data_IF_348558775783
#
_entry.id   IF_348558775783
#
_cell.length_a   1.000
_cell.length_b   1.000
_cell.length_c   1.000
_cell.angle_alpha   90.00
_cell.angle_beta   90.00
_cell.angle_gamma   90.00
#
_symmetry.space_group_name_H-M   'P 1'
#
loop_
_entity.id
_entity.type
_entity.pdbx_description
1 polymer ?
#
# COMPACT_ATOMS: atom_id res chain seq x y z
N UNK A 1 25.24 -16.15 -3.60
CA UNK A 1 23.63 -15.85 -3.41
C UNK A 1 23.26 -14.20 -4.09
N UNK A 2 22.45 -14.13 -4.95
CA UNK A 2 22.31 -12.30 -5.26
C UNK A 2 21.68 -11.40 -3.98
N UNK A 3 22.50 -10.44 -3.67
CA UNK A 3 22.11 -9.35 -2.81
C UNK A 3 20.44 -9.27 -2.84
N UNK A 4 19.49 -9.33 -1.53
CA UNK A 4 18.12 -9.31 -1.79
C UNK A 4 18.21 -7.74 -1.85
N UNK A 5 17.59 -7.35 -3.01
CA UNK A 5 16.99 -5.58 -3.52
C UNK A 5 16.08 -5.15 -2.72
N UNK A 6 16.56 -4.00 -1.80
CA UNK A 6 15.38 -3.75 -0.90
C UNK A 6 14.68 -2.22 -1.57
N UNK A 7 13.60 -2.91 -2.03
CA UNK A 7 12.61 -1.65 -2.91
C UNK A 7 11.80 -0.95 -1.93
N UNK A 8 12.20 0.32 -2.15
CA UNK A 8 11.10 1.49 -1.29
C UNK A 8 10.56 1.75 -2.36
N UNK A 9 8.90 1.66 -1.02
CA UNK A 9 7.59 2.10 -1.27
C UNK A 9 7.22 3.24 -0.81
N UNK A 10 7.45 4.39 -1.91
CA UNK A 10 7.00 5.71 -1.71
C UNK A 10 5.76 5.91 -2.49
N UNK A 11 4.61 6.15 -1.67
CA UNK A 11 3.15 6.29 -2.58
C UNK A 11 3.41 7.53 -2.39
N UNK A 12 2.33 8.32 -3.46
CA UNK A 12 2.32 9.78 -3.88
C UNK A 12 0.77 10.18 -2.72
N UNK A 13 0.76 11.54 -2.68
CA UNK A 13 -0.98 11.82 -1.51
C UNK A 13 -1.82 11.23 -2.65
N UNK A 14 -1.92 11.48 -3.90
CA UNK A 14 -2.74 10.59 -5.04
C UNK A 14 -3.36 9.38 -4.91
N UNK A 15 -1.99 8.74 -4.86
CA UNK A 15 -2.02 7.29 -4.82
C UNK A 15 -2.72 6.64 -3.66
N UNK A 16 -1.98 7.31 -2.05
CA UNK A 16 -2.67 7.11 -1.06
C UNK A 16 -3.98 6.98 -0.58
N UNK A 17 -4.43 8.12 -1.71
CA UNK A 17 -5.91 8.36 -1.40
C UNK A 17 -6.45 7.64 -2.42
N UNK A 18 -6.25 7.08 -3.47
CA UNK A 18 -7.18 5.84 -4.15
C UNK A 18 -6.42 4.61 -3.36
N UNK A 19 -5.80 4.15 -3.00
CA UNK A 19 -5.83 2.80 -2.19
C UNK A 19 -6.62 2.99 -1.22
N UNK A 20 -6.65 4.12 0.01
CA UNK A 20 -7.98 4.47 0.83
C UNK A 20 -9.30 3.90 0.35
N UNK A 21 -9.52 5.06 -0.69
CA UNK A 21 -10.76 4.51 -1.29
C UNK A 21 -11.36 3.35 -1.96
N UNK A 22 -10.22 2.64 -2.31
CA UNK A 22 -10.36 1.02 -2.50
C UNK A 22 -10.77 0.38 -1.27
N UNK A 23 -10.21 0.47 -0.30
CA UNK A 23 -10.12 0.13 1.19
C UNK A 23 -11.74 0.05 1.47
N UNK A 24 -12.14 1.56 1.64
CA UNK A 24 -13.63 2.05 2.11
C UNK A 24 -14.65 1.46 0.94
N UNK A 25 -14.08 0.58 -0.52
CA UNK A 25 -15.25 0.49 -1.31
C UNK A 25 -16.06 -1.24 -0.99
N UNK A 26 -17.58 -1.38 -0.73
CA UNK A 26 -17.71 -2.43 -0.27
C UNK A 26 -17.79 -3.59 -1.15
N UNK A 27 -17.84 -3.26 -2.68
CA UNK A 27 -17.56 -3.98 -3.53
C UNK A 27 -15.89 -4.64 -3.85
N UNK A 28 -14.96 -4.36 -3.39
CA UNK A 28 -13.59 -4.38 -3.45
C UNK A 28 -13.40 -6.00 -2.57
N UNK A 29 -12.75 -6.63 -2.96
CA UNK A 29 -12.62 -8.02 -2.93
C UNK A 29 -11.57 -7.85 -1.08
N UNK A 30 -11.77 -8.89 -0.59
CA UNK A 30 -10.53 -8.90 0.64
C UNK A 30 -10.00 -8.92 0.37
N UNK A 31 -8.94 -9.85 -0.83
CA UNK A 31 -7.50 -9.59 -1.39
C UNK A 31 -7.21 -8.13 -1.72
N UNK A 32 -7.83 -7.77 -2.47
CA UNK A 32 -7.28 -6.18 -2.95
C UNK A 32 -7.43 -5.69 -1.76
N UNK A 33 -8.76 -5.52 -0.53
CA UNK A 33 -7.98 -4.65 0.64
C UNK A 33 -7.06 -4.69 1.58
N UNK A 34 -6.75 -5.91 1.11
CA UNK A 34 -5.58 -6.50 2.29
C UNK A 34 -4.06 -5.91 1.33
N UNK A 35 -3.93 -6.39 0.25
CA UNK A 35 -2.82 -5.51 -0.90
C UNK A 35 -2.94 -3.96 -0.58
N UNK A 36 -3.94 -3.51 -0.50
CA UNK A 36 -3.81 -2.05 -0.45
C UNK A 36 -3.54 -2.13 0.65
N UNK A 37 -3.98 -2.44 2.00
CA UNK A 37 -3.28 -2.08 3.25
C UNK A 37 -1.79 -2.18 3.68
N UNK A 38 -1.74 -3.34 3.04
CA UNK A 38 -0.21 -3.39 3.26
C UNK A 38 0.81 -2.61 2.21
N UNK A 39 0.55 -2.61 1.30
CA UNK A 39 1.14 -1.41 0.81
C UNK A 39 1.37 -0.18 1.10
N UNK A 40 0.42 -0.01 2.17
CA UNK A 40 0.54 1.80 3.01
C UNK A 40 1.22 1.38 4.28
N UNK A 41 1.07 0.50 4.64
CA UNK A 41 1.78 -0.08 5.83
C UNK A 41 3.40 -0.16 5.60
N UNK A 42 3.59 -0.52 4.48
CA UNK A 42 4.94 -0.45 4.15
C UNK A 42 5.53 0.85 3.66
N UNK A 43 4.43 1.54 3.36
CA UNK A 43 4.64 3.49 2.45
C UNK A 43 6.34 3.27 3.39
N UNK A 44 7.13 4.16 2.97
CA UNK A 44 8.26 4.96 3.81
C UNK A 44 7.81 6.42 4.03
N UNK A 45 6.69 6.58 3.47
CA UNK A 45 6.10 8.38 3.98
C UNK A 45 5.14 8.85 4.35
N UNK A 46 4.32 7.61 4.49
CA UNK A 46 2.63 7.44 5.46
C UNK A 46 2.77 6.23 5.85
N UNK A 47 3.57 5.36 6.38
CA UNK A 47 3.36 4.10 6.98
C UNK A 47 3.16 4.46 8.54
N UNK A 48 2.77 3.20 9.11
CA UNK A 48 3.11 3.91 10.52
C UNK A 48 4.60 3.34 11.10
N UNK A 49 5.38 3.91 11.70
CA UNK A 49 6.64 3.70 12.76
C UNK A 49 6.69 3.36 13.40
#
# INVERSE_FOLDING_TARGET
MARPKKYKIKLTDDELKEFKSVIRKNKTSKTIRCRCQIIIDLDESHGKV
#
